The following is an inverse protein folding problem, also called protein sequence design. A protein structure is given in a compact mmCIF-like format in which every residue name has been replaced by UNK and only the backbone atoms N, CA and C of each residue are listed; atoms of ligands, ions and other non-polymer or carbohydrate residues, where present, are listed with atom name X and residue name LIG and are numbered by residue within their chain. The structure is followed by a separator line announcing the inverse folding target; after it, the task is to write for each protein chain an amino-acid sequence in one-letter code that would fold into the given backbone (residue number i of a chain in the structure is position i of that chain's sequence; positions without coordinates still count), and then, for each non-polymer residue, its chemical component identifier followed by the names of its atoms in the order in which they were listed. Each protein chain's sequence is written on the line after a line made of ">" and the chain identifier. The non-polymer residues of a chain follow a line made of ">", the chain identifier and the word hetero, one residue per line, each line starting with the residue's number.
data_IF_470310502922
#
_entry.id   IF_470310502922
#
_cell.length_a   1.000
_cell.length_b   1.000
_cell.length_c   1.000
_cell.angle_alpha   90.00
_cell.angle_beta   90.00
_cell.angle_gamma   90.00
#
_symmetry.space_group_name_H-M   'P 1'
#
loop_
_entity.id
_entity.type
_entity.pdbx_description
1 polymer ?
#
# COMPACT_ATOMS: atom_id res chain seq x y z
N UNK A 1 11.06 0.51 -23.52
CA UNK A 1 11.90 0.28 -23.78
C UNK A 1 11.64 -1.72 -23.59
N UNK A 2 11.16 -1.95 -22.33
CA UNK A 2 11.11 -3.18 -21.41
C UNK A 2 9.68 -4.13 -22.62
N UNK A 3 8.68 -3.25 -22.63
CA UNK A 3 7.76 -4.20 -23.10
C UNK A 3 7.81 -5.18 -24.56
N UNK A 4 8.58 -4.25 -25.26
CA UNK A 4 8.99 -5.54 -26.90
C UNK A 4 9.97 -6.97 -25.78
N UNK A 5 10.93 -6.96 -25.17
CA UNK A 5 11.71 -7.59 -24.87
C UNK A 5 10.78 -8.06 -23.93
N UNK A 6 9.88 -8.10 -23.00
CA UNK A 6 9.16 -9.22 -22.41
C UNK A 6 8.09 -9.64 -22.88
N UNK A 7 7.77 -9.64 -24.23
CA UNK A 7 6.33 -9.73 -25.03
C UNK A 7 6.22 -11.81 -25.09
N UNK A 8 6.93 -12.30 -25.55
CA UNK A 8 7.05 -13.69 -25.50
C UNK A 8 7.89 -14.27 -23.98
N UNK A 9 7.99 -13.85 -23.18
CA UNK A 9 8.39 -14.17 -21.77
C UNK A 9 7.09 -14.53 -21.16
N UNK A 10 7.05 -15.57 -20.09
CA UNK A 10 6.33 -15.68 -19.56
C UNK A 10 6.77 -16.21 -17.81
N UNK A 11 6.45 -15.41 -16.75
CA UNK A 11 6.75 -15.80 -15.49
C UNK A 11 5.91 -16.61 -14.37
N UNK A 12 6.35 -17.27 -13.65
CA UNK A 12 5.62 -17.80 -12.81
C UNK A 12 4.92 -16.91 -11.76
N UNK A 13 5.69 -16.35 -11.25
CA UNK A 13 5.27 -14.99 -10.10
C UNK A 13 5.16 -13.44 -11.11
N UNK A 14 4.22 -12.67 -10.57
CA UNK A 14 4.19 -11.64 -11.19
C UNK A 14 3.76 -10.60 -9.60
N UNK A 15 4.53 -9.77 -9.00
CA UNK A 15 4.57 -8.98 -7.90
C UNK A 15 4.14 -7.61 -8.55
N UNK A 16 3.12 -6.75 -7.92
CA UNK A 16 2.75 -5.79 -8.39
C UNK A 16 3.07 -4.87 -6.89
N UNK A 17 3.79 -4.13 -6.48
CA UNK A 17 4.15 -3.25 -5.27
C UNK A 17 3.12 -2.11 -6.13
N UNK A 18 3.04 -1.23 -4.95
CA UNK A 18 1.68 0.52 -4.87
C UNK A 18 0.73 -0.43 -5.91
N UNK A 19 0.13 -1.24 -5.87
CA UNK A 19 -0.70 -1.57 -6.10
C UNK A 19 -2.36 -1.04 -6.21
N UNK A 20 -2.27 -0.19 -4.96
CA UNK A 20 -3.23 0.76 -5.03
C UNK A 20 -3.09 2.37 -5.32
N UNK A 21 -2.49 2.80 -6.00
CA UNK A 21 -2.01 3.76 -6.49
C UNK A 21 -1.93 3.72 -8.40
N UNK A 22 -2.43 2.78 -8.53
CA UNK A 22 -2.18 2.08 -9.88
C UNK A 22 -3.66 1.99 -10.57
N UNK A 23 -3.80 2.28 -11.75
CA UNK A 23 -4.78 2.22 -12.67
C UNK A 23 -4.76 0.52 -13.05
N UNK A 24 -6.58 0.26 -12.91
CA UNK A 24 -6.41 -1.10 -12.91
C UNK A 24 -6.06 -1.73 -14.29
N UNK A 25 -6.52 -0.51 -15.60
CA UNK A 25 -6.10 -1.08 -17.30
C UNK A 25 -4.12 -0.99 -16.91
N UNK A 26 -3.70 -0.07 -16.07
CA UNK A 26 -2.39 -0.94 -16.37
C UNK A 26 -1.38 -1.88 -15.93
N UNK A 27 -2.55 -1.99 -14.52
CA UNK A 27 -1.98 -3.36 -13.75
C UNK A 27 -2.44 -5.01 -14.48
N UNK A 28 -2.83 -4.67 -15.28
CA UNK A 28 -3.29 -6.01 -16.23
C UNK A 28 -2.54 -6.47 -17.18
N UNK A 29 -1.35 -5.23 -17.46
CA UNK A 29 -0.31 -5.79 -18.02
C UNK A 29 0.42 -6.63 -17.92
N UNK A 30 1.35 -6.16 -16.81
CA UNK A 30 2.02 -7.39 -16.11
C UNK A 30 1.05 -8.64 -15.81
N UNK A 31 -0.13 -8.64 -15.15
CA UNK A 31 -0.72 -9.81 -14.34
C UNK A 31 -0.69 -10.91 -15.67
N UNK A 32 -1.03 -10.29 -17.05
CA UNK A 32 -1.09 -10.97 -18.08
C UNK A 32 -0.10 -12.09 -18.59
N UNK A 33 0.89 -11.85 -17.44
CA UNK A 33 2.50 -12.48 -18.03
C UNK A 33 2.54 -13.57 -17.04
N UNK A 34 2.33 -13.60 -16.17
CA UNK A 34 1.64 -14.82 -14.98
C UNK A 34 0.92 -15.85 -14.43
N UNK A 35 1.05 -17.27 -14.04
CA UNK A 35 -0.02 -17.77 -13.34
C UNK A 35 -0.09 -17.48 -12.05
N UNK A 36 0.68 -16.63 -10.35
CA UNK A 36 0.47 -16.49 -9.61
C UNK A 36 0.55 -14.85 -9.59
N UNK A 37 -0.31 -14.01 -8.80
CA UNK A 37 -0.02 -12.46 -8.80
C UNK A 37 -0.18 -12.86 -7.22
N UNK A 38 1.03 -11.48 -6.91
CA UNK A 38 0.98 -10.63 -5.69
C UNK A 38 1.16 -9.53 -5.73
N UNK A 39 -0.07 -8.96 -5.34
CA UNK A 39 -0.34 -7.57 -4.54
C UNK A 39 -0.26 -6.77 -3.29
N UNK A 40 1.09 -5.84 -3.96
CA UNK A 40 0.71 -4.90 -2.38
C UNK A 40 0.79 -3.76 -2.61
N UNK A 41 0.27 -2.88 -1.29
CA UNK A 41 -0.06 -1.43 -1.63
C UNK A 41 -0.94 -1.19 -0.35
N UNK A 42 -1.35 -0.09 -0.12
CA UNK A 42 -3.00 0.32 0.72
C UNK A 42 -3.85 1.29 0.09
N UNK A 43 -5.10 0.71 0.27
CA UNK A 43 -6.01 1.71 -0.47
C UNK A 43 -6.83 2.52 0.54
N UNK A 44 -6.07 2.81 1.74
CA UNK A 44 -6.47 3.47 3.07
C UNK A 44 -4.95 5.04 2.28
N UNK A 45 -4.33 4.69 1.51
CA UNK A 45 -3.33 5.93 0.89
C UNK A 45 -3.82 6.69 -0.51
N UNK A 46 -3.08 7.50 -1.01
CA UNK A 46 -3.63 7.87 -1.81
C UNK A 46 -3.83 7.13 -2.93
N UNK A 47 -5.02 7.38 -3.74
CA UNK A 47 -5.68 6.57 -4.97
C UNK A 47 -4.83 7.24 -6.57
N UNK A 48 -4.95 6.28 -7.43
CA UNK A 48 -4.18 6.72 -8.50
C UNK A 48 -4.73 8.35 -9.15
N UNK A 49 -3.71 9.28 -9.86
CA UNK A 49 -4.16 10.11 -10.32
C UNK A 49 -4.62 10.35 -11.10
N UNK A 50 -6.31 10.73 -11.36
CA UNK A 50 -7.03 10.79 -12.60
C UNK A 50 -7.43 12.56 -12.96
N UNK A 51 -7.13 12.98 -14.28
CA UNK A 51 -7.26 14.17 -14.83
C UNK A 51 -8.43 14.40 -15.10
N UNK A 52 -9.50 13.67 -15.74
CA UNK A 52 -10.59 13.94 -16.03
C UNK A 52 -11.67 13.33 -15.45
N UNK A 53 -12.32 14.43 -14.52
CA UNK A 53 -13.58 14.09 -13.80
C UNK A 53 -14.45 12.98 -14.11
N UNK A 54 -14.62 13.15 -15.00
CA UNK A 54 -15.91 12.21 -16.22
C UNK A 54 -15.22 11.02 -15.84
N UNK A 55 -14.14 10.70 -15.92
CA UNK A 55 -13.23 9.26 -16.26
C UNK A 55 -13.23 9.18 -14.56
N UNK A 56 -13.12 9.79 -13.63
CA UNK A 56 -13.06 9.41 -12.25
C UNK A 56 -14.65 9.00 -11.40
N UNK A 57 -15.51 10.19 -12.26
CA UNK A 57 -16.72 9.28 -11.85
C UNK A 57 -17.36 8.09 -12.26
N UNK A 58 -16.45 7.49 -13.58
CA UNK A 58 -16.86 6.23 -14.49
C UNK A 58 -16.63 5.35 -13.57
N UNK A 59 -15.68 5.98 -12.63
CA UNK A 59 -14.98 4.65 -11.65
C UNK A 59 -13.44 4.68 -11.66
N UNK A 60 -12.55 5.07 -12.42
CA UNK A 60 -11.57 4.75 -13.16
C UNK A 60 -10.51 4.96 -11.53
N UNK A 61 -10.85 6.03 -10.97
CA UNK A 61 -9.99 5.96 -9.37
C UNK A 61 -10.14 5.00 -8.62
N UNK A 62 -10.80 3.60 -8.93
CA UNK A 62 -11.06 2.75 -8.05
C UNK A 62 -10.01 1.58 -8.67
N UNK A 63 -9.16 1.09 -7.87
CA UNK A 63 -8.17 0.22 -8.45
C UNK A 63 -8.39 -1.04 -8.14
N UNK A 64 -7.27 -2.01 -8.73
CA UNK A 64 -7.72 -3.60 -8.64
C UNK A 64 -7.65 -4.05 -7.52
N UNK A 65 -6.43 -3.35 -6.62
CA UNK A 65 -6.24 -3.93 -5.19
C UNK A 65 -7.47 -3.75 -3.97
N UNK A 66 -8.14 -2.24 -3.90
CA UNK A 66 -9.19 -1.73 -3.75
C UNK A 66 -10.25 -3.11 -3.81
N UNK A 67 -10.72 -3.24 -4.90
CA UNK A 67 -11.67 -4.33 -5.06
C UNK A 67 -11.35 -5.42 -4.58
N UNK A 68 -10.26 -6.00 -5.05
CA UNK A 68 -10.10 -7.43 -4.52
C UNK A 68 -9.64 -7.39 -2.88
N UNK A 69 -9.12 -6.18 -2.23
CA UNK A 69 -8.93 -6.54 -1.10
C UNK A 69 -10.43 -5.65 -0.07
N UNK A 70 -11.57 -5.21 -0.47
CA UNK A 70 -13.13 -5.13 -0.16
C UNK A 70 -13.37 -6.60 -0.02
N UNK A 71 -13.49 -7.34 -1.48
CA UNK A 71 -14.15 -8.44 -1.65
C UNK A 71 -13.42 -9.43 -0.61
N UNK A 72 -12.11 -9.51 -0.25
CA UNK A 72 -11.37 -10.59 0.09
C UNK A 72 -11.74 -10.36 1.71
N UNK A 73 -11.35 -9.54 2.03
CA UNK A 73 -11.74 -9.18 4.18
C UNK A 73 -12.84 -9.10 4.24
N UNK A 74 -14.73 -8.90 2.85
CA UNK A 74 -15.65 -9.66 3.83
C UNK A 74 -16.05 -10.68 3.56
N UNK A 75 -15.25 -11.54 2.74
CA UNK A 75 -15.07 -13.05 2.89
C UNK A 75 -14.00 -13.85 3.63
N UNK A 76 -13.31 -13.06 4.44
CA UNK A 76 -12.04 -13.68 5.65
C UNK A 76 -11.13 -14.47 4.62
N UNK A 77 -11.14 -14.39 3.18
CA UNK A 77 -10.03 -14.76 2.62
C UNK A 77 -8.49 -14.56 2.83
N UNK A 78 -8.26 -15.59 2.73
CA UNK A 78 -6.73 -15.77 2.91
C UNK A 78 -5.70 -15.01 2.23
N UNK A 79 -6.09 -14.95 1.16
CA UNK A 79 -5.46 -13.80 0.50
C UNK A 79 -5.47 -12.25 0.73
N UNK A 80 -6.25 -11.83 1.05
CA UNK A 80 -6.26 -10.69 2.18
C UNK A 80 -5.18 -10.50 2.92
N UNK A 81 -4.22 -10.14 3.42
CA UNK A 81 -3.58 -9.96 4.48
C UNK A 81 -2.98 -8.58 4.37
N UNK A 82 -3.17 -7.95 6.05
CA UNK A 82 -2.84 -6.16 6.35
C UNK A 82 -1.34 -6.65 6.94
N UNK A 83 -0.58 -6.21 7.31
CA UNK A 83 0.54 -5.79 7.95
C UNK A 83 0.35 -5.56 8.92
N UNK A 84 0.25 -5.40 10.56
CA UNK A 84 -0.22 -4.49 11.57
C UNK A 84 0.86 -4.41 12.43
N UNK A 85 2.28 -4.63 11.88
CA UNK A 85 3.44 -3.94 13.27
C UNK A 85 4.25 -2.75 11.86
N UNK A 86 4.17 -1.68 12.77
CA UNK A 86 5.10 -0.74 11.61
C UNK A 86 6.29 -0.04 12.78
N UNK A 87 7.59 -0.02 12.12
CA UNK A 87 8.82 0.43 12.02
C UNK A 87 9.32 1.80 12.40
N UNK A 88 8.72 3.01 11.95
CA UNK A 88 8.30 4.25 11.57
C UNK A 88 8.10 5.03 12.74
N UNK A 89 6.73 5.07 13.27
CA UNK A 89 6.23 5.58 13.49
C UNK A 89 6.51 5.93 15.50
N UNK A 90 6.51 7.04 15.61
CA UNK A 90 6.40 6.68 17.45
C UNK A 90 5.20 6.50 18.12
N UNK A 91 4.42 5.79 19.19
CA UNK A 91 3.76 5.16 19.12
C UNK A 91 1.78 5.82 19.30
N UNK A 92 2.32 7.57 19.84
CA UNK A 92 1.68 8.69 19.66
C UNK A 92 0.91 9.02 18.47
N UNK A 93 2.06 8.95 17.35
CA UNK A 93 1.42 8.93 15.84
C UNK A 93 1.11 8.21 15.32
N UNK A 94 1.33 6.76 15.48
CA UNK A 94 0.80 5.37 15.41
C UNK A 94 -0.44 5.03 15.52
N UNK A 95 -1.05 5.47 16.31
CA UNK A 95 -1.84 5.46 17.31
C UNK A 95 -3.35 6.78 17.23
N UNK A 96 -3.25 7.31 16.61
CA UNK A 96 -4.04 8.16 15.72
C UNK A 96 -4.04 7.40 14.20
N UNK A 97 -3.51 7.40 13.29
CA UNK A 97 -3.25 6.71 12.19
C UNK A 97 -4.17 5.22 12.59
N UNK A 98 -3.90 4.90 13.16
CA UNK A 98 -4.71 2.99 13.07
C UNK A 98 -5.90 3.28 13.82
N UNK A 99 -6.40 4.25 14.83
CA UNK A 99 -7.43 4.20 14.82
C UNK A 99 -8.01 4.91 13.34
N UNK A 100 -8.22 5.79 13.02
CA UNK A 100 -8.90 6.58 11.94
C UNK A 100 -8.85 5.63 10.72
N UNK A 101 -8.01 4.84 10.20
CA UNK A 101 -7.99 4.26 9.26
C UNK A 101 -7.63 2.83 8.93
N UNK A 102 -7.42 2.25 10.44
CA UNK A 102 -7.05 1.46 10.29
C UNK A 102 -7.21 0.04 11.27
N UNK A 103 -8.88 0.50 12.09
CA UNK A 103 -9.57 0.13 13.12
C UNK A 103 -8.33 -0.20 14.57
N UNK A 104 -7.87 0.65 14.63
CA UNK A 104 -6.80 0.14 15.93
C UNK A 104 -6.08 -1.26 15.59
N UNK A 105 -5.90 -1.68 14.65
CA UNK A 105 -5.17 -2.92 14.39
C UNK A 105 -3.79 -2.53 14.54
N UNK A 106 -2.75 -1.67 13.67
CA UNK A 106 -1.59 -0.99 13.41
C UNK A 106 -0.86 -0.72 14.63
N UNK A 107 0.57 -1.65 15.13
CA UNK A 107 0.96 -1.43 16.38
C UNK A 107 2.61 -0.67 15.81
N UNK A 108 3.06 -0.32 16.77
CA UNK A 108 4.21 0.29 16.70
C UNK A 108 5.36 -0.35 17.74
N UNK A 109 6.25 -0.92 16.94
CA UNK A 109 7.43 -1.84 16.93
C UNK A 109 8.51 -1.11 18.41
N UNK A 110 8.62 -2.11 19.28
CA UNK A 110 9.32 -1.72 20.08
C UNK A 110 10.55 -0.31 19.74
N UNK A 111 11.13 -0.71 18.37
CA UNK A 111 12.50 0.07 17.70
C UNK A 111 11.94 1.44 17.69
N UNK A 112 10.64 1.75 17.19
CA UNK A 112 9.94 3.41 16.82
C UNK A 112 8.99 3.60 18.18
N UNK A 113 8.33 2.66 18.69
CA UNK A 113 7.27 3.17 20.22
C UNK A 113 7.74 4.62 20.53
N UNK A 114 9.17 4.52 21.08
CA UNK A 114 9.66 5.27 21.67
C UNK A 114 10.57 6.75 21.00
N UNK A 115 10.78 6.82 19.85
CA UNK A 115 11.64 7.36 18.54
C UNK A 115 11.37 8.69 19.57
N UNK A 116 12.27 9.70 19.78
CA UNK A 116 12.07 10.97 19.89
C UNK A 116 13.20 11.77 19.35
N UNK A 117 12.98 13.18 18.80
CA UNK A 117 13.51 13.68 17.70
C UNK A 117 15.36 14.32 18.31
N UNK A 118 15.57 14.45 19.54
CA UNK A 118 16.70 14.59 20.31
C UNK A 118 17.45 13.23 20.65
N UNK A 119 16.91 11.51 20.13
CA UNK A 119 17.41 10.93 20.31
C UNK A 119 18.22 10.34 18.83
N UNK A 120 18.13 10.47 18.22
CA UNK A 120 18.57 11.06 16.94
C UNK A 120 20.29 11.35 16.76
N UNK A 121 21.29 10.52 16.22
CA UNK A 121 22.61 10.91 16.17
C UNK A 121 23.05 12.50 15.77
N UNK A 122 22.44 13.19 15.06
CA UNK A 122 22.13 14.40 14.33
C UNK A 122 21.61 15.58 14.84
N UNK A 123 20.60 15.03 15.56
CA UNK A 123 19.58 16.39 16.04
C UNK A 123 19.87 16.36 17.57
N UNK A 124 20.22 18.65 17.77
CA UNK A 124 20.50 18.56 18.65
C UNK A 124 19.21 18.60 19.76
N UNK A 125 19.84 18.62 21.41
CA UNK A 125 19.07 18.53 22.25
C UNK A 125 18.77 20.11 22.87
N UNK A 126 17.26 20.91 22.28
CA UNK A 126 16.70 21.62 22.52
C UNK A 126 15.54 21.62 22.85
N UNK A 127 14.82 22.93 23.24
CA UNK A 127 13.80 22.48 24.11
C UNK A 127 12.09 22.17 23.10
N UNK A 128 13.16 21.88 21.94
CA UNK A 128 12.17 22.15 20.64
C UNK A 128 12.42 20.28 19.88
N UNK A 129 13.18 19.71 20.69
CA UNK A 129 13.14 18.66 20.04
C UNK A 129 13.69 17.72 21.10
#
# INVERSE_FOLDING_TARGET
>A
AAGRELRDLKFDVVVVDEAAQTLEPSVWIPLLKGGRVILAGDHKQLPPVVSSDEALRGGLGVTLFEVLMNKFEQKHHPAAHMLTTQYRMHETICRWSSNEMYSGKLVADTCAEKRLLNALEHVRDTPET
#
